data_IF_721579754577
#
_entry.id   IF_721579754577
#
_cell.length_a   1.000
_cell.length_b   1.000
_cell.length_c   1.000
_cell.angle_alpha   90.00
_cell.angle_beta   90.00
_cell.angle_gamma   90.00
#
_symmetry.space_group_name_H-M   'P 1'
#
loop_
_entity.id
_entity.type
_entity.pdbx_description
1 polymer ?
#
# COMPACT_ATOMS: atom_id res chain seq x y z
N UNK A 1 -27.54 4.56 3.06
CA UNK A 1 -26.47 3.40 2.39
C UNK A 1 -25.33 3.06 2.91
N UNK A 2 -25.06 1.71 2.62
CA UNK A 2 -23.52 1.81 3.21
C UNK A 2 -22.75 2.54 1.93
N UNK A 3 -21.45 2.68 1.95
CA UNK A 3 -19.93 2.86 0.74
C UNK A 3 -19.21 2.20 0.96
N UNK A 4 -18.61 1.67 -0.02
CA UNK A 4 -17.04 1.09 0.65
C UNK A 4 -15.92 2.30 0.24
N UNK A 5 -15.35 3.19 1.43
CA UNK A 5 -14.69 3.83 1.41
C UNK A 5 -13.29 3.12 0.91
N UNK A 6 -13.03 1.86 1.10
CA UNK A 6 -11.32 1.23 1.03
C UNK A 6 -11.09 -0.47 1.75
N UNK A 7 -10.18 -1.20 1.10
CA UNK A 7 -10.09 -2.17 1.61
C UNK A 7 -8.25 -2.49 1.44
N UNK A 8 -7.90 -3.27 2.45
CA UNK A 8 -6.66 -3.46 2.16
C UNK A 8 -6.56 -5.24 2.76
N UNK A 9 -5.31 -5.93 2.04
CA UNK A 9 -5.17 -7.60 2.77
C UNK A 9 -3.69 -7.27 3.11
N UNK A 10 -3.71 -8.07 4.29
CA UNK A 10 -2.06 -8.45 4.65
C UNK A 10 -2.00 -10.11 4.75
N UNK A 11 -0.56 -10.51 4.25
CA UNK A 11 -0.32 -11.79 4.56
C UNK A 11 1.18 -12.12 4.73
N UNK A 12 1.18 -12.80 5.54
CA UNK A 12 2.33 -13.57 6.01
C UNK A 12 3.52 -13.99 4.98
N UNK A 13 4.33 -13.09 4.81
CA UNK A 13 5.39 -13.78 3.61
C UNK A 13 7.12 -14.61 4.94
N UNK A 14 7.40 -15.09 3.53
CA UNK A 14 8.60 -16.08 4.41
C UNK A 14 9.74 -15.22 5.37
N UNK A 15 9.65 -13.92 5.63
CA UNK A 15 10.18 -13.09 6.17
C UNK A 15 8.84 -11.80 6.22
N UNK A 16 8.77 -11.61 7.89
CA UNK A 16 7.37 -10.66 7.89
C UNK A 16 6.35 -10.95 7.56
N UNK A 17 5.26 -9.52 7.29
CA UNK A 17 3.99 -9.73 6.52
C UNK A 17 4.55 -8.85 5.71
N UNK A 18 3.38 -8.55 4.44
CA UNK A 18 3.07 -7.84 3.33
C UNK A 18 1.53 -7.17 3.79
N UNK A 19 1.43 -5.71 3.01
CA UNK A 19 0.19 -5.48 3.18
C UNK A 19 0.05 -5.03 1.67
N UNK A 20 -0.89 -5.13 0.99
CA UNK A 20 -0.96 -5.66 -0.48
C UNK A 20 -1.95 -6.17 -1.42
N UNK A 21 -3.04 -5.09 -1.63
CA UNK A 21 -3.00 -4.28 -2.51
C UNK A 21 -3.72 -3.56 -0.91
N UNK A 22 -3.72 -1.76 -1.07
CA UNK A 22 -4.02 -0.83 -0.11
C UNK A 22 -5.06 0.24 -1.01
N UNK A 23 -5.99 -0.13 -0.81
CA UNK A 23 -6.94 1.08 -1.43
C UNK A 23 -8.04 1.84 -0.68
N UNK A 24 -8.10 3.32 -0.66
CA UNK A 24 -8.47 3.81 -0.09
C UNK A 24 -8.96 5.14 -1.04
N UNK A 25 -10.03 5.71 -0.57
CA UNK A 25 -10.84 6.96 -0.94
C UNK A 25 -10.29 8.00 -0.61
N UNK A 26 -9.77 7.98 0.70
CA UNK A 26 -8.68 9.32 1.19
C UNK A 26 -7.35 8.94 2.57
N UNK A 27 -6.64 9.57 2.77
CA UNK A 27 -5.17 8.83 3.52
C UNK A 27 -5.84 8.57 4.88
N UNK A 28 -6.87 9.39 5.63
CA UNK A 28 -7.65 8.80 7.12
C UNK A 28 -8.25 7.29 6.82
N UNK A 29 -8.66 7.37 6.08
CA UNK A 29 -9.37 5.67 5.45
C UNK A 29 -7.75 5.23 5.06
N UNK A 30 -7.32 4.94 4.42
CA UNK A 30 -5.77 4.58 4.09
C UNK A 30 -4.92 4.12 5.37
N UNK A 31 -4.94 5.18 6.53
CA UNK A 31 -4.24 4.98 7.79
C UNK A 31 -4.92 4.08 8.61
N UNK A 32 -6.18 4.17 8.58
CA UNK A 32 -7.01 3.52 9.77
C UNK A 32 -7.12 2.18 8.94
N UNK A 33 -6.92 1.69 7.74
CA UNK A 33 -7.09 0.25 7.17
C UNK A 33 -5.46 -0.40 7.36
N UNK A 34 -4.61 0.45 7.10
CA UNK A 34 -3.01 0.00 7.68
C UNK A 34 -2.70 -0.79 9.01
N UNK A 35 -3.47 0.62 9.96
CA UNK A 35 -3.05 0.25 11.20
C UNK A 35 -3.48 -1.08 11.64
N UNK A 36 -5.34 -1.27 11.31
CA UNK A 36 -5.89 -2.34 11.91
C UNK A 36 -5.00 -3.63 10.98
N UNK A 37 -4.80 -4.06 9.38
CA UNK A 37 -3.50 -4.27 8.99
C UNK A 37 -2.45 -4.79 9.36
N UNK A 38 -1.92 -3.82 9.65
CA UNK A 38 -0.30 -3.95 10.87
C UNK A 38 -0.69 -5.11 12.23
N UNK A 39 -1.79 -4.56 12.91
CA UNK A 39 -2.16 -5.45 13.86
C UNK A 39 -2.10 -6.79 14.09
N UNK A 40 -2.43 -7.96 12.60
CA UNK A 40 -1.43 -8.95 12.56
C UNK A 40 -0.10 -9.60 12.71
N UNK A 41 0.51 -8.32 12.85
CA UNK A 41 2.08 -8.78 12.56
C UNK A 41 2.54 -8.56 14.24
N UNK A 42 3.32 -9.37 14.53
CA UNK A 42 4.29 -8.88 15.85
C UNK A 42 5.46 -7.77 15.74
N UNK A 43 5.58 -7.19 16.98
CA UNK A 43 5.77 -6.43 16.55
C UNK A 43 7.24 -6.24 16.54
N UNK A 44 7.97 -7.52 16.39
CA UNK A 44 9.31 -7.65 15.73
C UNK A 44 9.31 -7.93 14.17
N UNK A 45 7.94 -8.78 13.80
CA UNK A 45 8.06 -9.03 12.58
C UNK A 45 7.93 -7.49 11.94
N UNK A 46 8.56 -7.77 10.40
CA UNK A 46 9.18 -6.60 9.82
C UNK A 46 7.29 -6.61 8.68
N UNK A 47 6.90 -5.26 8.27
CA UNK A 47 5.65 -4.96 7.83
C UNK A 47 5.98 -4.12 6.11
N UNK A 48 5.58 -5.01 5.11
CA UNK A 48 6.36 -4.62 3.86
C UNK A 48 5.25 -3.57 3.27
N UNK A 49 5.16 -2.51 2.75
CA UNK A 49 4.16 -2.02 1.74
C UNK A 49 5.14 -1.89 0.69
N UNK A 50 4.52 -1.64 -0.84
CA UNK A 50 4.70 -1.14 -1.71
C UNK A 50 3.79 0.18 -1.83
N UNK A 51 4.75 1.37 -2.05
CA UNK A 51 3.87 2.66 -2.40
C UNK A 51 3.86 3.61 -3.37
N UNK A 52 2.94 3.53 -3.91
CA UNK A 52 3.52 4.18 -5.48
C UNK A 52 3.83 5.47 -5.12
N UNK A 53 4.99 5.92 -5.47
CA UNK A 53 6.09 7.20 -5.75
C UNK A 53 5.11 8.78 -5.77
N UNK A 54 4.85 8.19 -7.50
CA UNK A 54 3.82 9.14 -7.51
C UNK A 54 2.66 9.67 -6.55
N UNK A 55 1.85 8.83 -5.81
CA UNK A 55 1.21 9.31 -4.67
C UNK A 55 1.90 9.55 -4.18
N UNK A 56 1.88 11.00 -3.55
CA UNK A 56 2.50 11.88 -2.05
C UNK A 56 1.80 11.12 -1.18
N UNK A 57 0.27 11.12 -0.91
CA UNK A 57 -0.57 10.74 0.39
C UNK A 57 0.44 8.91 0.81
N UNK A 58 0.34 8.27 -0.13
CA UNK A 58 0.51 6.95 -0.22
C UNK A 58 2.04 6.52 0.50
N UNK A 59 2.88 7.79 0.24
CA UNK A 59 4.63 7.79 0.54
C UNK A 59 4.54 8.52 2.08
N UNK A 60 3.80 9.67 2.41
CA UNK A 60 3.40 10.27 3.63
C UNK A 60 2.67 9.31 4.62
N UNK A 61 2.18 8.15 4.25
CA UNK A 61 1.80 7.25 4.84
C UNK A 61 2.74 6.31 5.24
N UNK A 62 3.44 5.67 4.49
CA UNK A 62 4.95 4.98 5.23
C UNK A 62 5.97 5.92 5.65
N UNK A 63 6.42 7.37 5.67
CA UNK A 63 7.10 7.67 6.41
C UNK A 63 6.07 7.99 7.82
N UNK A 64 4.96 8.34 8.11
CA UNK A 64 4.52 8.52 9.28
C UNK A 64 4.52 7.52 10.04
N UNK A 65 4.85 6.19 9.71
CA UNK A 65 4.73 5.10 10.43
C UNK A 65 6.75 4.77 10.22
N UNK A 66 7.53 5.74 10.25
CA UNK A 66 8.76 5.52 10.31
C UNK A 66 9.22 3.99 9.06
N UNK A 67 8.73 3.65 8.20
CA UNK A 67 9.15 2.76 7.58
C UNK A 67 10.41 3.23 6.44
N UNK A 68 11.12 1.88 6.30
CA UNK A 68 12.18 2.29 5.74
C UNK A 68 12.02 2.25 3.69
N UNK A 69 12.76 2.92 2.89
CA UNK A 69 13.25 2.57 1.84
C UNK A 69 14.25 0.69 1.88
N UNK A 70 13.42 -0.31 1.07
CA UNK A 70 14.55 -1.27 1.06
C UNK A 70 14.62 -2.03 -0.32
N UNK A 71 13.26 -1.67 -1.21
CA UNK A 71 13.43 -1.48 -2.65
C UNK A 71 12.83 -0.63 -3.19
N UNK A 72 13.58 -0.09 -4.72
CA UNK A 72 12.62 0.96 -5.45
C UNK A 72 12.38 0.07 -6.81
N UNK A 73 11.36 0.38 -7.59
CA UNK A 73 11.03 -0.38 -8.84
C UNK A 73 10.09 0.82 -9.78
N UNK A 74 10.25 0.81 -11.10
CA UNK A 74 9.36 1.52 -12.08
C UNK A 74 8.21 0.88 -12.66
N UNK A 75 7.44 1.41 -12.65
CA UNK A 75 6.56 0.96 -13.49
C UNK A 75 6.30 0.99 -14.60
N UNK A 76 6.32 0.20 -15.98
CA UNK A 76 7.18 1.14 -17.13
C UNK A 76 5.26 -0.08 -18.03
N UNK A 77 4.92 1.16 -18.85
CA UNK A 77 3.92 0.76 -19.70
C UNK A 77 4.47 0.80 -21.46
N UNK A 78 4.41 -0.20 -22.44
CA UNK A 78 4.57 -0.08 -23.88
C UNK A 78 3.45 1.00 -24.16
N UNK A 79 3.62 2.08 -24.76
CA UNK A 79 2.54 2.98 -25.31
C UNK A 79 2.27 4.01 -24.19
N UNK A 80 1.12 4.29 -23.92
CA UNK A 80 0.32 5.26 -23.28
C UNK A 80 0.46 4.44 -21.96
N UNK A 81 0.18 5.13 -20.75
CA UNK A 81 -0.02 4.59 -19.41
C UNK A 81 -1.28 4.70 -19.10
N UNK A 82 -1.98 3.41 -18.87
CA UNK A 82 -3.61 3.58 -18.67
C UNK A 82 -4.21 4.38 -17.71
N UNK A 83 -4.79 5.24 -17.84
CA UNK A 83 -5.53 5.79 -17.21
C UNK A 83 -6.46 5.36 -15.93
N UNK A 84 -5.78 5.46 -14.82
CA UNK A 84 -5.94 4.56 -13.33
C UNK A 84 -6.25 5.74 -12.47
N UNK A 85 -7.04 5.26 -11.29
CA UNK A 85 -6.92 6.01 -10.11
C UNK A 85 -5.53 5.84 -9.21
N UNK A 86 -4.82 6.78 -9.44
CA UNK A 86 -3.47 6.02 -8.70
C UNK A 86 -3.54 7.14 -7.44
N UNK A 87 -4.52 8.04 -7.19
CA UNK A 87 -4.86 8.79 -5.56
C UNK A 87 -5.32 7.92 -4.46
N UNK A 88 -6.47 6.84 -5.40
CA UNK A 88 -6.92 5.93 -4.57
C UNK A 88 -5.56 4.76 -3.97
N UNK A 89 -4.45 4.64 -4.57
CA UNK A 89 -3.50 3.35 -4.28
C UNK A 89 -2.45 3.93 -3.29
N UNK A 90 -2.51 3.18 -1.98
CA UNK A 90 -1.58 3.49 -1.29
C UNK A 90 -1.22 2.23 -0.52
N UNK A 91 -1.10 1.24 -1.60
CA UNK A 91 -0.41 0.09 -1.31
C UNK A 91 -0.50 -0.70 -3.33
N UNK A 92 0.02 -0.89 -3.75
CA UNK A 92 -0.04 -1.88 -4.90
C UNK A 92 0.15 -3.44 -4.52
N UNK A 93 -1.19 -4.12 -5.51
CA UNK A 93 -1.50 -5.63 -4.97
C UNK A 93 -0.13 -6.60 -5.21
N UNK A 94 0.80 -6.24 -6.34
CA UNK A 94 1.87 -6.94 -6.30
C UNK A 94 2.53 -6.40 -7.53
N UNK A 95 3.97 -6.75 -6.92
CA UNK A 95 4.85 -6.12 -8.71
C UNK A 95 4.31 -7.02 -9.98
N UNK A 96 4.36 -8.34 -10.09
CA UNK A 96 3.84 -8.95 -11.40
C UNK A 96 2.42 -8.69 -11.95
N UNK A 97 1.47 -8.35 -11.02
CA UNK A 97 0.21 -8.55 -11.73
C UNK A 97 -0.35 -6.84 -11.68
N UNK A 98 0.62 -6.01 -10.37
CA UNK A 98 -0.25 -4.61 -10.45
C UNK A 98 -1.21 -4.25 -9.70
#
# INVERSE_FOLDING_TARGET
>A
GGHLSGYGVIRKCRSGHKVGPLFADNPNVAETLFLALKSFASEEDPVYLDTPEINPEAVALAERHNMTVVFETARMYTGDSPDIDLNGIFGVTTFELG
#
